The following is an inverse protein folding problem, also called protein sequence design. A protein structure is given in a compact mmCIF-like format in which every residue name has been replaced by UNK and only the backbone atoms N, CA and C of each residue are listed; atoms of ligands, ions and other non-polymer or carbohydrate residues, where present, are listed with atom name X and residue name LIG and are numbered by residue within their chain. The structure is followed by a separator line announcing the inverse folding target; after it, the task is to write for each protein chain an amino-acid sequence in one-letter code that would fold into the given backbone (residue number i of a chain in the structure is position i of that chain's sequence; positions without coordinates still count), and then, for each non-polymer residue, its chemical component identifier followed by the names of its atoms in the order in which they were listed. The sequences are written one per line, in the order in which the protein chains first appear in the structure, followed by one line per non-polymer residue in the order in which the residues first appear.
data_IF_311470695139
#
_entry.id   IF_311470695139
#
_cell.length_a   1.000
_cell.length_b   1.000
_cell.length_c   1.000
_cell.angle_alpha   90.00
_cell.angle_beta   90.00
_cell.angle_gamma   90.00
#
_symmetry.space_group_name_H-M   'P 1'
#
loop_
_entity.id
_entity.type
_entity.pdbx_description
1 polymer ?
#
# COMPACT_ATOMS: atom_id res chain seq x y z
N UNK A 1 36.81 12.64 13.17
CA UNK A 1 35.69 13.97 13.36
C UNK A 1 35.21 12.19 12.63
N UNK A 2 34.01 11.53 13.81
CA UNK A 2 32.97 10.64 13.04
C UNK A 2 31.51 11.40 13.00
N UNK A 3 31.79 11.07 11.46
CA UNK A 3 29.88 12.18 11.17
C UNK A 3 28.95 11.24 11.79
N UNK A 4 28.27 12.10 12.53
CA UNK A 4 27.12 11.43 13.18
C UNK A 4 26.08 11.15 12.05
N UNK A 5 25.40 9.90 12.34
CA UNK A 5 24.64 9.00 11.68
C UNK A 5 23.58 10.07 11.48
N UNK A 6 22.92 9.58 10.38
CA UNK A 6 21.73 10.63 10.41
C UNK A 6 20.64 9.64 11.22
N UNK A 7 20.42 10.76 12.22
CA UNK A 7 19.37 10.49 13.12
C UNK A 7 17.72 9.98 12.61
N UNK A 8 17.19 9.12 12.42
CA UNK A 8 15.66 8.94 12.10
C UNK A 8 14.53 9.95 13.26
N UNK A 9 14.23 10.47 12.52
CA UNK A 9 13.53 11.68 13.33
C UNK A 9 12.22 10.88 13.05
N UNK A 10 11.83 9.33 14.06
CA UNK A 10 10.76 8.90 14.01
C UNK A 10 9.64 9.62 14.55
N UNK A 11 9.63 10.84 15.61
CA UNK A 11 9.22 11.55 16.33
C UNK A 11 8.21 12.26 15.41
N UNK A 12 8.98 12.79 14.49
CA UNK A 12 8.22 13.60 13.17
C UNK A 12 6.95 12.66 12.30
N UNK A 13 7.58 11.56 12.11
CA UNK A 13 6.96 10.53 11.19
C UNK A 13 5.71 10.05 12.36
N UNK A 14 5.49 9.63 13.62
CA UNK A 14 4.84 9.58 14.63
C UNK A 14 3.69 10.74 14.70
N UNK A 15 4.40 11.64 14.86
CA UNK A 15 3.47 12.68 14.70
C UNK A 15 2.41 13.29 13.74
N UNK A 16 2.66 13.27 12.40
CA UNK A 16 2.71 13.01 10.96
C UNK A 16 1.44 12.19 10.84
N UNK A 17 1.83 11.06 11.28
CA UNK A 17 0.49 9.76 11.23
C UNK A 17 -0.48 9.47 12.09
N UNK A 18 -0.42 10.21 12.89
CA UNK A 18 -1.37 10.52 14.32
C UNK A 18 -2.14 11.52 13.93
N UNK A 19 -1.60 12.69 13.39
CA UNK A 19 -2.30 13.92 12.87
C UNK A 19 -3.54 13.52 11.63
N UNK A 20 -2.83 12.65 10.17
CA UNK A 20 -3.38 12.51 9.65
C UNK A 20 -4.66 11.17 10.50
N UNK A 21 -4.11 9.73 11.06
CA UNK A 21 -5.60 9.72 11.63
C UNK A 21 -6.62 10.25 12.17
N UNK A 22 -6.57 11.22 12.80
CA UNK A 22 -7.00 11.85 13.64
C UNK A 22 -8.14 12.38 12.51
N UNK A 23 -7.54 13.59 11.20
CA UNK A 23 -7.91 14.29 10.56
C UNK A 23 -9.25 13.32 9.79
N UNK A 24 -8.70 12.24 9.60
CA UNK A 24 -9.51 11.37 8.98
C UNK A 24 -10.93 10.78 9.55
N UNK A 25 -10.14 10.24 10.72
CA UNK A 25 -11.39 9.85 11.41
C UNK A 25 -12.55 10.65 11.52
N UNK A 26 -12.47 11.88 10.76
CA UNK A 26 -13.49 12.75 11.42
C UNK A 26 -14.65 12.54 10.12
N UNK A 27 -14.50 12.07 9.17
CA UNK A 27 -14.85 11.73 8.20
C UNK A 27 -15.10 10.39 8.00
N UNK A 28 -14.46 9.46 8.54
CA UNK A 28 -14.68 8.29 8.41
C UNK A 28 -14.74 7.02 9.75
N UNK A 29 -16.23 6.86 9.70
CA UNK A 29 -16.58 6.31 11.22
C UNK A 29 -16.29 5.09 11.34
N UNK A 30 -15.70 4.43 12.42
CA UNK A 30 -15.65 3.04 12.88
C UNK A 30 -14.78 2.46 11.70
N UNK A 31 -13.82 2.86 10.93
CA UNK A 31 -13.00 2.40 10.08
C UNK A 31 -11.53 2.38 10.59
N UNK A 32 -11.20 2.41 11.62
CA UNK A 32 -9.54 2.61 12.79
C UNK A 32 -8.87 1.71 11.61
N UNK A 33 -9.32 0.49 11.42
CA UNK A 33 -8.06 -0.23 11.02
C UNK A 33 -7.88 0.12 9.72
N UNK A 34 -8.41 0.04 9.15
CA UNK A 34 -8.87 0.70 7.39
C UNK A 34 -7.67 2.33 7.16
N UNK A 35 -8.03 3.11 8.44
CA UNK A 35 -7.22 4.20 8.50
C UNK A 35 -5.62 4.03 8.59
N UNK A 36 -5.37 2.99 9.48
CA UNK A 36 -4.28 3.14 10.07
C UNK A 36 -3.47 1.88 8.98
N UNK A 37 -4.21 1.13 7.95
CA UNK A 37 -3.31 0.37 7.39
C UNK A 37 -2.68 1.37 5.71
N UNK A 38 -4.25 2.49 5.89
CA UNK A 38 -3.84 3.22 4.49
C UNK A 38 -2.40 4.18 4.94
N UNK A 39 -2.59 4.43 6.21
CA UNK A 39 -1.47 5.73 6.78
C UNK A 39 -0.21 4.85 6.84
N UNK A 40 0.02 3.80 7.07
CA UNK A 40 1.03 2.60 6.94
C UNK A 40 1.27 2.19 5.30
N UNK A 41 0.87 2.41 4.58
CA UNK A 41 0.95 1.96 3.42
C UNK A 41 1.39 3.02 2.55
N UNK A 42 0.89 4.66 2.73
CA UNK A 42 1.27 5.64 2.18
C UNK A 42 2.52 5.93 3.20
N UNK A 43 3.01 5.84 3.57
CA UNK A 43 4.44 6.10 4.56
C UNK A 43 5.33 4.86 3.94
N UNK A 44 4.79 4.06 3.92
CA UNK A 44 5.66 2.80 3.06
C UNK A 44 5.98 3.39 1.82
N UNK A 45 5.13 4.38 0.83
CA UNK A 45 4.84 4.36 -0.27
C UNK A 45 4.90 3.01 -1.16
N UNK A 46 3.85 2.85 -0.69
CA UNK A 46 2.57 1.24 -1.68
C UNK A 46 1.55 1.60 -1.64
N UNK A 47 0.92 1.13 -2.60
CA UNK A 47 -0.47 1.29 -2.97
C UNK A 47 -1.37 0.48 -2.74
N UNK A 48 -2.53 0.77 -2.24
CA UNK A 48 -3.72 -0.18 -1.38
C UNK A 48 -4.83 -0.16 -2.27
N UNK A 49 -5.19 -1.81 -2.21
CA UNK A 49 -6.31 -2.30 -2.68
C UNK A 49 -7.35 -2.18 -1.96
N UNK A 50 -8.69 -1.91 -2.21
CA UNK A 50 -9.70 -0.98 -1.39
C UNK A 50 -10.72 -2.25 -1.85
N UNK A 51 -10.98 -3.30 -1.00
CA UNK A 51 -12.24 -4.34 -1.40
C UNK A 51 -13.35 -3.97 -0.40
N UNK A 52 -14.66 -4.09 -0.49
CA UNK A 52 -15.91 -3.62 -0.28
C UNK A 52 -17.25 -3.27 -1.05
N UNK A 53 -18.04 -3.15 -0.16
CA UNK A 53 -19.72 -2.75 -0.98
C UNK A 53 -19.57 -1.60 -1.55
N UNK A 54 -19.84 -0.90 -2.30
CA UNK A 54 -19.88 0.37 -3.29
C UNK A 54 -21.02 1.26 -2.06
N UNK A 55 -20.72 2.73 -1.45
CA UNK A 55 -20.77 3.01 -0.62
C UNK A 55 -20.22 3.31 0.50
N UNK A 56 -19.37 2.30 1.06
CA UNK A 56 -18.44 2.37 2.19
C UNK A 56 -17.60 3.53 2.28
N UNK A 57 -17.49 4.44 1.57
CA UNK A 57 -16.69 5.84 1.85
C UNK A 57 -15.47 5.73 1.06
N UNK A 58 -15.12 4.76 0.00
CA UNK A 58 -13.44 4.43 0.06
C UNK A 58 -13.43 5.56 -0.87
N UNK A 59 -14.07 6.49 -1.46
CA UNK A 59 -13.48 7.82 -2.32
C UNK A 59 -13.95 9.02 -1.47
N UNK A 60 -14.68 9.27 -0.61
CA UNK A 60 -14.62 10.04 1.03
C UNK A 60 -13.01 9.79 1.64
N UNK A 61 -12.35 8.44 1.37
CA UNK A 61 -11.08 7.99 2.10
C UNK A 61 -10.02 9.03 1.09
N UNK A 62 -10.21 8.61 0.08
CA UNK A 62 -8.94 8.96 -0.68
C UNK A 62 -8.98 10.35 -1.02
N UNK A 63 -10.08 10.88 -1.24
CA UNK A 63 -10.57 12.28 -1.77
C UNK A 63 -9.87 13.33 -0.42
N UNK A 64 -10.53 12.77 1.03
CA UNK A 64 -9.86 13.58 2.12
C UNK A 64 -8.53 13.66 2.49
N UNK A 65 -7.61 12.24 2.24
CA UNK A 65 -6.05 11.97 2.24
C UNK A 65 -5.69 12.81 1.33
N UNK A 66 -6.20 13.64 0.45
CA UNK A 66 -5.48 14.12 -1.06
C UNK A 66 -5.67 15.47 -0.53
N UNK A 67 -6.55 16.08 0.68
CA UNK A 67 -6.91 17.56 0.54
C UNK A 67 -6.41 17.36 1.77
N UNK A 68 -6.03 16.35 3.02
CA UNK A 68 -5.19 16.84 4.01
C UNK A 68 -3.88 16.99 3.59
N UNK A 69 -3.18 16.09 2.88
CA UNK A 69 -2.18 16.34 2.59
C UNK A 69 -1.91 17.43 1.47
N UNK A 70 -2.63 17.96 1.22
CA UNK A 70 -2.94 19.15 0.17
C UNK A 70 -1.93 18.60 -1.21
N UNK A 71 -2.19 17.17 -1.57
CA UNK A 71 -2.10 16.73 -2.69
C UNK A 71 -2.83 16.53 -3.72
N UNK A 72 -2.23 16.64 -5.10
CA UNK A 72 -3.04 16.58 -6.06
C UNK A 72 -4.27 15.41 -6.34
N UNK A 73 -5.68 14.96 -6.54
CA UNK A 73 -6.32 14.10 -6.59
C UNK A 73 -6.66 13.79 -7.96
N UNK A 74 -6.91 12.81 -8.02
CA UNK A 74 -7.36 12.01 -9.57
C UNK A 74 -8.05 11.23 -9.19
N UNK A 75 -9.31 10.77 -9.82
CA UNK A 75 -10.28 9.66 -9.96
C UNK A 75 -10.29 9.09 -11.40
N UNK A 76 -10.09 7.35 -11.60
CA UNK A 76 -10.16 7.13 -12.80
C UNK A 76 -10.94 5.82 -12.47
N UNK A 77 -12.32 6.41 -13.07
CA UNK A 77 -13.13 5.26 -13.29
C UNK A 77 -13.08 4.36 -14.57
N UNK A 78 -12.70 2.65 -13.90
CA UNK A 78 -12.48 1.69 -15.02
C UNK A 78 -13.98 1.16 -16.06
N UNK A 79 -13.50 1.38 -16.78
CA UNK A 79 -15.63 0.52 -17.51
C UNK A 79 -14.85 0.05 -18.98
N UNK A 80 -15.70 -0.70 -19.68
CA UNK A 80 -15.08 -1.59 -20.42
C UNK A 80 -14.35 -0.79 -21.79
N UNK A 81 -14.83 0.30 -21.85
CA UNK A 81 -14.50 1.04 -23.28
C UNK A 81 -13.16 2.08 -22.77
N UNK A 82 -12.66 1.84 -21.68
CA UNK A 82 -11.24 2.80 -20.90
C UNK A 82 -10.34 2.20 -21.87
N UNK A 83 -9.78 3.58 -22.31
CA UNK A 83 -8.39 3.31 -23.41
C UNK A 83 -6.94 4.02 -22.53
N UNK A 84 -6.18 3.27 -22.99
CA UNK A 84 -4.17 3.37 -22.13
C UNK A 84 -4.24 5.11 -22.54
N UNK A 85 -5.05 5.35 -23.60
CA UNK A 85 -4.72 7.05 -23.88
C UNK A 85 -5.86 7.82 -22.72
N UNK A 86 -6.49 7.24 -22.39
CA UNK A 86 -7.74 7.96 -21.26
C UNK A 86 -6.67 8.07 -19.79
N UNK A 87 -6.00 7.29 -19.48
CA UNK A 87 -5.11 7.00 -18.53
C UNK A 87 -3.97 7.63 -18.26
N UNK A 88 -3.33 7.47 -19.52
CA UNK A 88 -1.65 8.25 -19.71
C UNK A 88 -1.89 9.20 -20.51
N UNK A 89 -2.90 9.70 -21.25
CA UNK A 89 -2.95 11.37 -21.66
C UNK A 89 -2.67 10.90 -23.40
N UNK A 90 -2.62 11.25 -23.75
CA UNK A 90 -2.77 12.33 -25.75
C UNK A 90 -2.32 13.31 -26.03
N UNK A 91 -1.41 12.95 -27.51
CA UNK A 91 -1.20 13.99 -27.70
C UNK A 91 -2.33 14.64 -28.72
N UNK A 92 -2.95 15.93 -28.62
CA UNK A 92 -3.62 16.64 -29.13
C UNK A 92 -3.32 17.36 -30.03
N UNK A 93 -3.85 17.54 -31.36
CA UNK A 93 -3.82 18.84 -32.25
C UNK A 93 -3.86 20.30 -31.91
N UNK A 94 -3.34 21.04 -31.66
CA UNK A 94 -4.23 22.59 -31.55
C UNK A 94 -3.87 23.17 -33.37
N UNK A 95 -4.62 24.29 -33.06
CA UNK A 95 -4.50 25.15 -34.25
C UNK A 95 -4.00 26.55 -33.37
N UNK A 96 -3.00 26.97 -33.79
CA UNK A 96 -2.44 27.80 -33.48
C UNK A 96 -1.67 28.58 -34.33
N UNK A 97 -2.35 30.17 -34.61
CA UNK A 97 -1.81 31.16 -35.83
C UNK A 97 -1.75 30.47 -37.21
N UNK A 98 -2.80 29.18 -37.64
CA UNK A 98 -3.09 28.47 -38.93
C UNK A 98 -1.75 27.50 -39.05
N UNK A 99 -1.21 27.43 -37.94
CA UNK A 99 0.01 25.71 -37.66
C UNK A 99 -0.74 24.76 -36.88
N UNK A 100 -0.83 23.43 -37.38
CA UNK A 100 -1.03 22.54 -36.71
C UNK A 100 -0.09 22.18 -35.67
N UNK A 101 0.11 22.37 -34.27
CA UNK A 101 0.78 21.99 -33.43
C UNK A 101 0.41 20.63 -32.43
N UNK A 102 1.23 19.83 -32.84
CA UNK A 102 0.97 18.69 -31.38
C UNK A 102 1.47 19.14 -30.38
N UNK A 103 0.59 19.08 -29.27
CA UNK A 103 0.23 19.48 -28.26
C UNK A 103 0.39 18.02 -26.63
N UNK A 104 0.76 17.43 -25.77
CA UNK A 104 1.11 16.32 -25.05
C UNK A 104 -0.35 16.90 -24.08
N UNK A 105 -1.44 16.48 -23.95
CA UNK A 105 -2.58 16.58 -22.83
C UNK A 105 -2.11 15.27 -22.10
N UNK A 106 -1.71 14.99 -20.50
CA UNK A 106 -1.48 14.71 -19.61
C UNK A 106 -2.89 13.94 -19.39
N UNK A 107 -3.20 12.55 -19.10
CA UNK A 107 -4.00 12.18 -18.52
C UNK A 107 -4.08 12.17 -16.84
N UNK A 108 -4.99 11.88 -16.34
CA UNK A 108 -5.81 11.19 -15.09
C UNK A 108 -4.78 10.73 -14.03
N UNK A 109 -3.66 9.98 -14.57
CA UNK A 109 -2.74 9.37 -13.51
C UNK A 109 -1.65 10.27 -12.81
N UNK A 110 -1.66 11.48 -14.23
CA UNK A 110 -0.35 12.15 -13.33
C UNK A 110 -1.18 12.99 -12.43
N UNK A 111 -1.44 12.42 -11.06
CA UNK A 111 -1.79 12.91 -9.33
C UNK A 111 -0.78 12.58 -8.59
N UNK A 112 -0.65 12.99 -7.33
CA UNK A 112 -0.26 12.28 -6.08
C UNK A 112 -0.81 11.39 -5.49
N UNK A 113 -2.00 11.38 -6.04
CA UNK A 113 -3.17 10.29 -5.09
C UNK A 113 -4.26 10.05 -6.40
N UNK A 114 -4.35 8.59 -7.31
CA UNK A 114 -5.25 8.17 -7.70
C UNK A 114 -5.87 7.27 -7.24
N UNK A 115 -7.39 7.67 -7.50
CA UNK A 115 -8.18 6.71 -7.06
C UNK A 115 -9.16 5.87 -8.24
N UNK A 116 -7.98 5.00 -8.36
CA UNK A 116 -8.75 3.72 -9.85
C UNK A 116 -9.89 2.94 -9.00
N UNK A 117 -11.14 2.96 -9.36
CA UNK A 117 -12.38 2.86 -8.88
C UNK A 117 -12.88 1.75 -10.19
N UNK A 118 -13.34 0.42 -9.50
CA UNK A 118 -13.96 -0.42 -9.94
C UNK A 118 -12.87 -1.00 -11.08
N UNK A 119 -11.87 -1.18 -10.63
CA UNK A 119 -10.98 -1.85 -11.85
C UNK A 119 -11.17 -3.11 -11.97
N UNK A 120 -11.84 -4.17 -11.68
CA UNK A 120 -12.57 -4.88 -12.03
C UNK A 120 -13.37 -5.02 -13.66
N UNK A 121 -14.25 -3.79 -13.58
CA UNK A 121 -14.45 -3.67 -15.18
C UNK A 121 -13.58 -3.28 -16.22
N UNK A 122 -12.45 -3.10 -16.20
CA UNK A 122 -11.64 -3.15 -17.02
C UNK A 122 -11.25 -4.30 -17.50
N UNK A 123 -11.23 -4.10 -18.96
CA UNK A 123 -10.50 -5.47 -20.35
C UNK A 123 -9.08 -5.45 -19.53
N UNK A 124 -8.62 -6.77 -19.80
CA UNK A 124 -7.30 -7.19 -19.75
C UNK A 124 -6.33 -6.22 -20.14
N UNK A 125 -6.52 -5.88 -21.46
CA UNK A 125 -5.45 -4.61 -22.45
C UNK A 125 -5.70 -3.79 -21.31
N UNK A 126 -6.80 -2.96 -20.73
CA UNK A 126 -6.44 -1.79 -19.94
C UNK A 126 -6.10 -2.09 -18.44
N UNK A 127 -5.79 -2.97 -18.15
CA UNK A 127 -5.43 -3.89 -16.22
C UNK A 127 -3.96 -3.45 -17.17
N UNK A 128 -3.37 -4.05 -18.04
CA UNK A 128 -1.98 -4.44 -18.30
C UNK A 128 -1.47 -2.81 -18.55
N UNK A 129 -2.32 -1.90 -18.86
CA UNK A 129 -1.44 -0.61 -18.83
C UNK A 129 -1.07 0.46 -17.54
N UNK A 130 -2.17 0.04 -16.71
CA UNK A 130 -1.62 0.20 -14.98
C UNK A 130 -0.57 0.21 -14.39
N UNK A 131 0.11 -1.27 -15.12
CA UNK A 131 1.11 -1.32 -14.37
C UNK A 131 2.62 -0.72 -15.15
N UNK A 132 2.71 -0.61 -16.41
CA UNK A 132 3.82 0.46 -17.07
C UNK A 132 3.25 1.72 -16.14
N UNK A 133 2.66 1.95 -16.30
CA UNK A 133 2.26 3.39 -15.71
C UNK A 133 2.57 3.75 -14.41
N UNK A 134 2.56 2.80 -13.62
CA UNK A 134 3.14 2.76 -11.85
C UNK A 134 4.67 3.14 -12.02
N UNK A 135 5.73 3.12 -12.81
CA UNK A 135 6.82 3.01 -13.12
C UNK A 135 7.15 5.03 -13.87
N UNK A 136 6.28 6.00 -14.13
CA UNK A 136 6.52 6.84 -14.72
C UNK A 136 6.21 8.39 -14.60
N UNK A 137 5.63 8.87 -13.25
CA UNK A 137 5.49 10.11 -12.87
C UNK A 137 5.69 10.81 -11.36
N UNK A 138 5.73 11.91 -11.19
CA UNK A 138 5.94 13.04 -9.87
C UNK A 138 5.54 14.53 -10.38
N UNK A 139 4.12 14.33 -9.83
CA UNK A 139 3.94 16.12 -10.67
C UNK A 139 2.86 16.32 -9.90
N UNK A 140 2.53 18.10 -9.39
CA UNK A 140 1.31 18.37 -9.07
C UNK A 140 0.07 19.43 -9.45
N UNK A 141 -1.21 19.62 -9.32
CA UNK A 141 -1.46 20.32 -8.00
C UNK A 141 -3.04 19.82 -7.92
N UNK A 142 -3.50 20.59 -6.60
CA UNK A 142 -4.82 21.29 -6.83
C UNK A 142 -5.18 20.74 -4.95
N UNK A 143 -6.47 21.94 -4.06
CA UNK A 143 -6.81 22.49 -3.10
C UNK A 143 -8.12 22.00 -2.35
N UNK A 144 -8.63 21.91 -1.07
CA UNK A 144 -8.03 22.70 0.15
C UNK A 144 -8.92 22.15 0.88
N UNK A 145 -8.21 21.04 2.23
CA UNK A 145 -8.61 20.90 3.57
C UNK A 145 -7.64 21.58 4.63
N UNK A 146 -7.86 21.69 5.77
CA UNK A 146 -6.55 22.14 6.60
C UNK A 146 -5.46 20.76 6.39
N UNK A 147 -4.36 21.55 5.80
CA UNK A 147 -3.07 21.09 5.73
C UNK A 147 -2.47 20.15 6.97
N UNK A 148 -2.17 19.26 6.75
CA UNK A 148 -1.31 18.08 7.58
C UNK A 148 -0.36 18.36 7.62
N UNK A 149 -0.17 18.32 6.31
CA UNK A 149 1.69 18.22 5.27
C UNK A 149 1.73 18.28 4.49
N UNK A 150 2.61 18.38 3.62
CA UNK A 150 2.73 18.28 2.10
C UNK A 150 3.30 17.17 2.09
N UNK A 151 3.58 17.03 0.67
CA UNK A 151 4.21 15.74 -0.45
C UNK A 151 5.78 15.21 0.39
N UNK A 152 6.08 16.80 0.53
CA UNK A 152 7.87 16.56 0.51
C UNK A 152 8.05 15.67 2.39
N UNK A 153 6.86 16.25 3.18
CA UNK A 153 6.99 15.53 4.36
C UNK A 153 6.42 14.12 4.24
N UNK A 154 5.48 13.59 3.50
CA UNK A 154 4.98 12.26 2.90
C UNK A 154 6.55 10.94 2.02
N UNK A 155 7.37 12.14 1.79
CA UNK A 155 8.53 11.51 1.31
C UNK A 155 9.96 11.32 1.76
N UNK A 156 9.81 11.82 3.08
CA UNK A 156 10.79 12.38 3.99
C UNK A 156 10.44 10.85 5.04
N UNK A 157 8.80 11.01 5.53
CA UNK A 157 8.58 10.19 6.25
C UNK A 157 8.89 8.45 5.47
N UNK A 158 8.64 8.36 4.20
CA UNK A 158 9.40 7.15 3.19
C UNK A 158 10.59 7.23 3.18
N UNK A 159 11.52 7.80 3.65
CA UNK A 159 13.01 7.43 3.44
C UNK A 159 13.29 7.58 5.07
N UNK A 160 12.52 7.86 5.87
CA UNK A 160 13.15 7.82 7.13
C UNK A 160 12.37 5.93 7.59
N UNK A 161 11.29 5.55 7.03
CA UNK A 161 10.50 4.21 7.39
C UNK A 161 11.88 3.16 6.82
N UNK A 162 12.42 3.76 5.64
CA UNK A 162 13.58 2.58 5.31
C UNK A 162 15.04 2.18 5.96
N UNK A 163 15.12 3.26 6.55
CA UNK A 163 16.55 3.44 7.77
C UNK A 163 16.15 2.85 8.81
N UNK A 164 14.92 2.73 9.34
CA UNK A 164 14.42 1.67 10.57
C UNK A 164 15.28 0.69 10.48
N UNK A 165 15.88 0.06 11.31
CA UNK A 165 16.85 -0.90 11.78
C UNK A 165 15.70 -2.44 11.81
N UNK A 166 15.91 -3.59 11.28
CA UNK A 166 15.48 -4.58 11.29
C UNK A 166 16.32 -5.79 11.83
N UNK A 167 16.25 -6.47 13.45
CA UNK A 167 17.09 -7.47 13.84
C UNK A 167 17.17 -9.15 12.47
N UNK A 168 18.18 -9.12 12.75
CA UNK A 168 18.35 -10.56 12.02
C UNK A 168 17.20 -11.26 12.04
N UNK A 169 17.29 -11.93 13.30
CA UNK A 169 15.69 -12.91 13.77
C UNK A 169 14.79 -12.32 13.61
N UNK A 170 14.27 -11.24 13.58
CA UNK A 170 12.80 -10.50 13.09
C UNK A 170 12.71 -10.60 11.84
N UNK A 171 14.23 -10.19 10.97
CA UNK A 171 13.91 -10.91 9.41
C UNK A 171 13.69 -11.88 9.80
N UNK A 172 14.06 -12.77 9.72
CA UNK A 172 14.30 -14.20 9.60
C UNK A 172 12.49 -14.85 9.84
N UNK A 173 12.18 -13.95 10.87
CA UNK A 173 10.76 -14.38 11.24
C UNK A 173 9.58 -14.01 10.18
N UNK A 174 9.93 -12.86 9.47
CA UNK A 174 9.60 -12.44 8.26
C UNK A 174 9.40 -13.23 7.07
N UNK A 175 10.57 -13.87 6.76
CA UNK A 175 11.24 -14.94 6.16
C UNK A 175 10.12 -16.15 5.88
N UNK A 176 9.92 -16.78 7.70
CA UNK A 176 9.64 -18.04 7.72
C UNK A 176 8.14 -17.80 7.64
N UNK A 177 7.39 -16.72 8.07
CA UNK A 177 5.91 -16.30 7.76
C UNK A 177 6.12 -16.48 6.29
N UNK A 178 6.25 -16.03 5.28
CA UNK A 178 6.06 -15.77 3.69
C UNK A 178 6.52 -17.33 2.89
N UNK A 179 7.57 -18.09 3.72
CA UNK A 179 8.03 -19.24 3.41
C UNK A 179 6.36 -20.22 3.88
N UNK A 180 5.93 -19.92 5.21
CA UNK A 180 5.38 -20.96 5.52
C UNK A 180 3.41 -20.22 4.82
N UNK A 181 3.73 -19.58 3.55
CA UNK A 181 2.41 -19.40 3.00
C UNK A 181 2.26 -20.82 1.78
N UNK A 182 3.74 -21.10 1.61
CA UNK A 182 3.67 -21.82 -0.16
C UNK A 182 3.58 -23.08 0.35
N UNK A 183 2.63 -24.02 0.03
CA UNK A 183 2.00 -25.04 -0.05
C UNK A 183 3.57 -26.45 0.06
N UNK A 184 4.55 -26.44 -0.62
CA UNK A 184 5.65 -27.12 -0.48
C UNK A 184 6.65 -26.86 0.72
N UNK A 185 6.37 -25.62 1.51
CA UNK A 185 7.28 -25.43 2.19
C UNK A 185 6.55 -25.31 4.06
N UNK A 186 5.46 -25.21 3.88
CA UNK A 186 4.36 -25.32 5.06
C UNK A 186 4.01 -26.22 6.02
N UNK A 187 4.69 -26.31 6.97
CA UNK A 187 4.07 -27.56 7.74
C UNK A 187 2.55 -27.78 8.25
N UNK A 188 2.28 -26.74 7.97
CA UNK A 188 0.44 -26.64 7.95
C UNK A 188 -0.75 -27.46 7.28
N UNK A 189 -0.98 -28.23 7.71
CA UNK A 189 -2.07 -29.27 6.00
C UNK A 189 -2.81 -28.19 5.58
N UNK A 190 -4.22 -27.54 6.49
CA UNK A 190 -4.59 -26.25 5.56
C UNK A 190 -3.73 -25.43 4.37
N UNK A 191 -2.56 -25.15 4.65
CA UNK A 191 -1.72 -24.68 4.05
C UNK A 191 -1.71 -25.16 2.72
N UNK A 192 -0.70 -26.77 3.33
CA UNK A 192 -0.59 -27.55 1.89
C UNK A 192 -2.08 -27.92 1.22
N UNK A 193 -3.75 -28.26 1.90
CA UNK A 193 -4.48 -28.29 1.18
C UNK A 193 -5.00 -26.97 -0.18
N UNK A 194 -5.19 -25.76 1.10
CA UNK A 194 -6.09 -25.34 0.86
C UNK A 194 -5.45 -23.93 -0.32
N UNK A 195 -4.21 -23.98 -0.12
CA UNK A 195 -3.16 -22.84 -0.92
C UNK A 195 -3.12 -23.75 -2.46
N UNK A 196 -3.29 -22.69 -3.09
CA UNK A 196 -2.32 -22.57 -4.36
C UNK A 196 -1.13 -22.37 -4.41
N UNK A 197 -0.58 -21.37 -4.42
CA UNK A 197 0.30 -20.53 -4.42
C UNK A 197 0.27 -19.43 -3.04
N UNK A 198 1.47 -19.24 -3.21
CA UNK A 198 1.91 -18.46 -1.52
C UNK A 198 2.64 -17.04 -2.17
N UNK A 199 2.90 -16.32 -0.77
CA UNK A 199 3.54 -14.99 -1.33
C UNK A 199 4.92 -15.16 -1.95
N UNK A 200 5.11 -13.97 -2.90
CA UNK A 200 5.92 -13.68 -3.06
C UNK A 200 7.32 -12.94 -2.64
N UNK A 201 8.49 -12.38 -3.09
CA UNK A 201 9.82 -11.69 -2.64
C UNK A 201 8.56 -10.25 -2.09
N UNK A 202 7.76 -9.91 -3.00
CA UNK A 202 7.10 -9.01 -2.68
C UNK A 202 6.49 -9.02 -1.70
N UNK A 203 5.80 -10.20 -0.99
CA UNK A 203 5.07 -9.82 -0.01
C UNK A 203 5.81 -10.00 1.33
N UNK A 204 7.28 -10.14 0.93
CA UNK A 204 8.26 -10.10 2.01
C UNK A 204 8.68 -9.01 2.75
N UNK A 205 8.71 -8.28 0.97
CA UNK A 205 9.14 -6.69 0.71
C UNK A 205 8.14 -5.53 1.67
N UNK A 206 6.76 -5.86 1.76
CA UNK A 206 5.81 -5.10 1.66
C UNK A 206 5.40 -5.89 3.78
N UNK A 207 5.91 -6.65 4.07
CA UNK A 207 5.93 -7.42 5.03
C UNK A 207 6.59 -6.54 6.37
N UNK A 208 8.07 -6.44 5.79
CA UNK A 208 9.18 -6.00 6.34
C UNK A 208 8.93 -4.19 6.35
N UNK A 209 8.75 -3.73 5.30
CA UNK A 209 8.75 -2.48 4.92
C UNK A 209 7.07 -1.87 6.07
N UNK A 210 5.67 -2.60 5.59
CA UNK A 210 5.16 -2.03 6.70
C UNK A 210 5.31 -2.18 8.44
N UNK A 211 5.88 -3.17 8.66
CA UNK A 211 6.60 -3.66 9.81
C UNK A 211 7.77 -2.43 10.36
N UNK A 212 8.58 -1.84 9.81
CA UNK A 212 9.08 -1.03 9.53
C UNK A 212 8.85 0.68 10.39
N UNK A 213 7.49 0.59 9.57
CA UNK A 213 6.30 2.07 9.11
C UNK A 213 5.62 1.65 10.79
N UNK A 214 5.17 0.67 11.13
CA UNK A 214 4.26 0.35 12.09
C UNK A 214 5.47 0.46 13.49
N UNK A 215 6.10 -0.04 13.42
CA UNK A 215 7.22 0.16 14.55
C UNK A 215 7.70 1.80 14.54
N UNK A 216 7.90 2.90 13.70
CA UNK A 216 7.80 4.19 13.92
C UNK A 216 6.30 4.97 14.49
N UNK A 217 5.25 4.19 13.66
CA UNK A 217 3.74 5.32 14.18
C UNK A 217 3.67 4.68 15.74
N UNK A 218 4.67 3.67 16.32
CA UNK A 218 4.35 3.50 17.44
C UNK A 218 5.00 4.22 18.52
N UNK A 219 6.10 4.73 18.02
CA UNK A 219 7.34 5.80 18.37
C UNK A 219 8.09 5.01 19.07
N UNK A 220 8.46 3.55 18.15
CA UNK A 220 9.59 2.29 18.44
C UNK A 220 10.65 2.81 16.70
N UNK A 221 12.13 2.40 17.14
CA UNK A 221 13.11 2.90 16.41
C UNK A 221 13.81 1.49 16.11
N UNK A 222 12.53 0.01 16.20
CA UNK A 222 13.35 -1.18 15.87
C UNK A 222 11.96 -1.90 15.76
N UNK A 223 11.90 -2.63 14.72
CA UNK A 223 10.98 -3.82 14.53
C UNK A 223 10.76 -5.01 15.75
N UNK A 224 9.65 -5.37 15.70
CA UNK A 224 9.58 -6.17 16.65
C UNK A 224 8.95 -7.42 15.89
N UNK A 225 8.55 -8.52 16.69
CA UNK A 225 7.27 -9.15 15.72
C UNK A 225 5.98 -8.99 16.00
N UNK A 226 5.74 -8.37 16.43
CA UNK A 226 4.34 -7.93 16.88
C UNK A 226 4.03 -7.51 15.88
N UNK A 227 5.10 -6.77 15.30
CA UNK A 227 4.76 -5.10 14.15
C UNK A 227 4.65 -5.91 12.89
N UNK A 228 5.41 -6.94 12.60
CA UNK A 228 5.04 -7.77 11.25
C UNK A 228 3.42 -8.55 11.44
N UNK A 229 3.25 -9.01 13.20
CA UNK A 229 1.95 -9.96 12.91
C UNK A 229 1.09 -9.02 12.29
N UNK A 230 0.56 -7.39 13.19
CA UNK A 230 -0.53 -7.02 12.54
C UNK A 230 -0.25 -6.90 11.28
N UNK A 231 0.40 -6.30 10.73
CA UNK A 231 0.47 -5.73 9.33
C UNK A 231 0.72 -7.24 8.23
N UNK A 232 0.61 -8.45 8.51
CA UNK A 232 0.68 -9.50 8.17
C UNK A 232 -0.81 -9.68 7.29
N UNK A 233 -1.69 -9.24 7.80
CA UNK A 233 -2.69 -9.53 6.95
C UNK A 233 -2.97 -8.69 6.05
N UNK A 234 -3.25 -7.46 5.92
CA UNK A 234 -3.28 -6.37 4.96
C UNK A 234 -1.79 -6.94 3.69
N UNK A 235 -1.08 -7.29 4.20
CA UNK A 235 0.71 -6.91 3.31
C UNK A 235 -0.14 -8.43 2.74
N UNK A 236 -0.49 -9.63 2.81
CA UNK A 236 -0.42 -10.64 2.54
C UNK A 236 -1.33 -11.69 1.73
N UNK A 237 -2.83 -10.88 2.07
CA UNK A 237 -4.06 -11.70 1.85
C UNK A 237 -4.45 -11.77 0.24
N UNK A 238 -3.87 -10.78 -0.17
CA UNK A 238 -4.08 -10.58 -1.74
C UNK A 238 -2.88 -11.49 -3.02
N UNK A 239 -1.89 -11.87 -1.86
CA UNK A 239 -0.63 -12.63 -2.13
C UNK A 239 -1.15 -14.41 -1.89
N UNK A 240 -1.69 -14.46 -1.69
CA UNK A 240 -2.24 -15.72 -0.86
C UNK A 240 -3.41 -16.28 -2.19
N UNK A 241 -2.88 -16.63 -3.18
CA UNK A 241 -4.35 -18.16 -3.82
C UNK A 241 -4.59 -19.11 -3.71
N UNK A 242 -5.77 -19.19 -3.03
CA UNK A 242 -6.53 -20.21 -2.74
C UNK A 242 -7.20 -21.55 -3.81
N UNK A 243 -7.23 -22.72 -3.60
CA UNK A 243 -8.27 -23.18 -4.71
C UNK A 243 -9.43 -23.48 -4.13
N UNK A 244 -10.24 -24.17 -5.57
CA UNK A 244 -11.69 -24.06 -5.11
C UNK A 244 -11.86 -24.51 -3.76
N UNK A 245 -11.42 -25.99 -3.61
CA UNK A 245 -11.76 -26.87 -2.29
C UNK A 245 -11.91 -26.19 -1.05
N UNK A 246 -10.89 -24.65 -0.94
CA UNK A 246 -10.73 -23.67 0.09
C UNK A 246 -12.21 -23.04 0.40
N UNK A 247 -12.80 -22.39 -1.34
CA UNK A 247 -14.26 -21.73 -1.38
C UNK A 247 -15.27 -22.62 -0.83
N UNK A 248 -15.15 -23.85 -0.86
CA UNK A 248 -16.34 -25.09 -0.65
C UNK A 248 -16.28 -25.63 0.71
N UNK A 249 -15.42 -25.22 1.36
CA UNK A 249 -14.75 -25.46 3.14
C UNK A 249 -15.47 -24.18 3.93
N UNK A 250 -15.44 -23.16 3.05
CA UNK A 250 -15.47 -21.31 3.59
C UNK A 250 -14.05 -20.90 3.92
N UNK A 251 -12.73 -21.51 3.62
CA UNK A 251 -11.49 -20.86 4.37
C UNK A 251 -11.05 -19.68 3.33
N UNK A 252 -11.26 -18.50 4.04
CA UNK A 252 -10.24 -17.48 3.44
C UNK A 252 -9.12 -16.81 3.41
N UNK A 253 -8.25 -16.37 2.90
CA UNK A 253 -6.95 -15.95 2.74
C UNK A 253 -6.25 -15.58 4.36
N UNK A 254 -7.25 -14.47 5.01
CA UNK A 254 -7.27 -13.91 6.22
C UNK A 254 -6.94 -15.53 7.32
N UNK A 255 -7.74 -16.68 7.31
CA UNK A 255 -7.87 -17.06 8.39
C UNK A 255 -6.81 -18.17 7.87
N UNK A 256 -6.39 -18.23 6.74
CA UNK A 256 -4.74 -19.31 6.43
C UNK A 256 -3.89 -18.12 7.13
N UNK A 257 -3.25 -16.97 6.97
CA UNK A 257 -2.38 -15.90 7.34
C UNK A 257 -2.55 -16.04 9.29
N UNK A 258 -3.96 -15.78 9.78
CA UNK A 258 -4.07 -16.10 11.05
C UNK A 258 -3.25 -17.49 11.36
N UNK A 259 -3.34 -18.20 10.96
CA UNK A 259 -3.09 -20.35 11.37
C UNK A 259 -1.85 -20.14 11.00
N UNK A 260 -1.31 -19.30 9.90
CA UNK A 260 0.23 -19.18 9.95
C UNK A 260 1.17 -18.48 10.95
N UNK A 261 0.40 -17.35 11.35
CA UNK A 261 0.76 -16.32 12.62
C UNK A 261 0.74 -17.06 13.93
N UNK A 262 -0.09 -18.18 14.51
CA UNK A 262 -0.02 -18.73 15.15
C UNK A 262 1.27 -19.82 15.32
N UNK A 263 1.42 -20.44 14.46
CA UNK A 263 2.10 -21.95 14.38
C UNK A 263 3.72 -20.99 13.78
N UNK A 264 3.79 -20.34 13.30
CA UNK A 264 5.36 -19.85 12.84
C UNK A 264 6.03 -19.45 14.34
N UNK A 265 7.10 -20.36 14.27
CA UNK A 265 7.98 -19.68 15.67
C UNK A 265 8.81 -18.46 15.31
N UNK A 266 8.59 -17.98 17.34
CA UNK A 266 9.31 -16.47 17.15
C UNK A 266 10.84 -17.10 17.88
N UNK A 267 11.67 -17.26 17.02
CA UNK A 267 13.05 -17.52 17.74
C UNK A 267 13.83 -16.08 18.12
N UNK A 268 14.16 -16.20 19.23
CA UNK A 268 14.92 -14.84 19.75
C UNK A 268 16.11 -15.27 19.03
N UNK A 269 17.23 -13.92 19.00
CA UNK A 269 18.21 -13.86 18.71
C UNK A 269 19.27 -15.12 19.25
N UNK A 270 19.69 -15.83 18.32
CA UNK A 270 20.93 -16.84 18.84
C UNK A 270 21.89 -16.04 19.68
N UNK A 271 22.54 -16.43 20.77
CA UNK A 271 23.32 -15.61 21.44
C UNK A 271 25.24 -16.28 20.61
#
# INVERSE_FOLDING_TARGET
MIAEEPRVDATRVTELAQSLETELARLIVGQKALLRDTVIALTAGGHVLLEGVPGLGKTVLVRSLGQTLSMSFSRIQFTPDLMPADIVGTNIIGDTDGRREFHYQAGPIFANLVLADEINRATPKTQSALLEIARRTTGDSTPQLKSVADAGAILTAQRTAREVPIAEHVLRYAARLVSATHPDRSELDSVRRYVRWGASPRGLQTLVLAGKVRALLEGRYNVAFDDLNSVAQPALRHRIFLQFEAEADGITADRIISEILEHTAKEPASK
#
